data_IF_100541343507
#
_entry.id   IF_100541343507
#
_cell.length_a   1.000
_cell.length_b   1.000
_cell.length_c   1.000
_cell.angle_alpha   90.00
_cell.angle_beta   90.00
_cell.angle_gamma   90.00
#
_symmetry.space_group_name_H-M   'P 1'
#
loop_
_entity.id
_entity.type
_entity.pdbx_description
1 polymer ?
#
# COMPACT_ATOMS: atom_id res chain seq x y z
N UNK A 1 20.73 22.23 -36.58
CA UNK A 1 21.07 21.62 -34.85
C UNK A 1 20.08 21.64 -33.93
N UNK A 2 19.14 20.04 -33.92
CA UNK A 2 18.35 19.84 -33.49
C UNK A 2 18.41 18.27 -32.99
N UNK A 3 19.53 18.35 -32.35
CA UNK A 3 19.73 16.61 -31.62
C UNK A 3 19.69 16.95 -30.28
N UNK A 4 19.70 18.27 -29.54
CA UNK A 4 20.24 18.71 -28.36
C UNK A 4 18.86 18.77 -27.53
N UNK A 5 17.51 19.07 -28.21
CA UNK A 5 16.14 19.41 -27.67
C UNK A 5 15.94 18.05 -27.32
N UNK A 6 16.12 16.49 -27.73
CA UNK A 6 15.21 15.42 -27.28
C UNK A 6 16.27 14.53 -26.14
N UNK A 7 17.62 14.96 -25.56
CA UNK A 7 17.82 14.34 -24.64
C UNK A 7 17.51 14.42 -23.08
N UNK A 8 16.80 15.64 -23.08
CA UNK A 8 16.00 15.91 -21.57
C UNK A 8 15.01 15.93 -21.43
N UNK A 9 13.97 15.64 -22.26
CA UNK A 9 12.63 15.27 -21.83
C UNK A 9 12.23 14.39 -21.35
N UNK A 10 12.87 13.48 -20.60
CA UNK A 10 12.61 12.19 -20.11
C UNK A 10 13.40 12.01 -18.92
N UNK A 11 13.30 13.36 -17.74
CA UNK A 11 13.71 12.95 -16.30
C UNK A 11 11.88 12.83 -15.66
N UNK A 12 11.19 11.40 -16.17
CA UNK A 12 10.14 11.25 -15.53
C UNK A 12 9.99 11.88 -13.85
N UNK A 13 9.28 12.44 -13.46
CA UNK A 13 8.54 12.33 -11.84
C UNK A 13 8.73 11.07 -11.42
N UNK A 14 9.68 10.65 -10.77
CA UNK A 14 9.56 9.33 -10.24
C UNK A 14 8.53 9.07 -9.17
N UNK A 15 7.71 7.84 -9.68
CA UNK A 15 6.48 7.96 -8.59
C UNK A 15 7.48 7.77 -7.35
N UNK A 16 6.47 8.19 -5.78
CA UNK A 16 7.25 7.77 -4.77
C UNK A 16 5.75 7.12 -3.80
N UNK A 17 6.00 6.18 -3.69
CA UNK A 17 5.39 4.89 -2.78
C UNK A 17 6.11 5.24 -1.42
N UNK A 18 5.71 5.55 -0.39
CA UNK A 18 5.37 5.86 0.93
C UNK A 18 5.22 4.64 1.49
N UNK A 19 5.74 3.54 2.44
CA UNK A 19 5.25 2.61 3.25
C UNK A 19 5.22 3.14 4.57
N UNK A 20 4.68 3.06 5.45
CA UNK A 20 4.43 3.01 7.04
C UNK A 20 4.26 1.58 7.46
N UNK A 21 5.36 1.19 7.72
CA UNK A 21 5.62 0.02 8.46
C UNK A 21 5.89 -0.20 10.05
N UNK A 22 5.56 -1.10 10.63
CA UNK A 22 5.66 -1.39 12.03
C UNK A 22 6.59 -2.83 11.99
N UNK A 23 7.81 -2.74 12.79
CA UNK A 23 9.05 -3.93 12.18
C UNK A 23 8.45 -5.21 13.09
N UNK A 24 7.97 -4.39 14.19
CA UNK A 24 7.07 -5.68 15.50
C UNK A 24 6.03 -7.02 14.56
N UNK A 25 5.89 -6.57 13.05
CA UNK A 25 4.62 -6.59 12.52
C UNK A 25 5.12 -7.39 11.90
N UNK A 26 4.52 -9.12 11.63
CA UNK A 26 4.87 -9.85 9.99
C UNK A 26 4.43 -9.51 9.14
N UNK A 27 3.20 -9.08 8.94
CA UNK A 27 2.33 -8.53 7.87
C UNK A 27 2.98 -7.36 7.20
N UNK A 28 4.01 -6.09 7.93
CA UNK A 28 4.45 -4.81 7.78
C UNK A 28 5.88 -5.13 7.06
N UNK A 29 6.62 -6.25 7.47
CA UNK A 29 7.44 -7.29 7.31
C UNK A 29 7.54 -7.61 5.40
N UNK A 30 6.46 -8.65 5.51
CA UNK A 30 6.02 -8.51 3.88
C UNK A 30 5.73 -7.84 3.15
N UNK A 31 4.67 -6.92 3.59
CA UNK A 31 4.87 -5.51 2.48
C UNK A 31 6.01 -5.13 2.17
N UNK A 32 6.96 -4.77 3.15
CA UNK A 32 8.18 -4.10 2.68
C UNK A 32 8.88 -4.74 1.49
N UNK A 33 9.25 -6.48 1.94
CA UNK A 33 10.05 -6.84 1.37
C UNK A 33 9.37 -7.00 -0.25
N UNK A 34 7.96 -7.02 -0.29
CA UNK A 34 7.34 -7.50 -1.37
C UNK A 34 7.60 -5.80 -2.31
N UNK A 35 7.33 -4.56 -1.71
CA UNK A 35 7.48 -3.47 -2.61
C UNK A 35 9.38 -2.99 -2.79
N UNK A 36 10.26 -3.51 -1.93
CA UNK A 36 11.37 -3.67 -2.53
C UNK A 36 12.12 -4.58 -3.55
N UNK A 37 11.45 -5.76 -3.51
CA UNK A 37 11.38 -6.52 -4.65
C UNK A 37 10.48 -5.66 -6.42
N UNK A 38 9.29 -5.08 -6.08
CA UNK A 38 9.02 -4.45 -6.96
C UNK A 38 9.60 -3.71 -7.87
N UNK A 39 10.48 -2.59 -6.69
CA UNK A 39 11.07 -1.75 -7.35
C UNK A 39 12.80 -1.83 -7.68
N UNK A 40 12.95 -3.41 -7.15
CA UNK A 40 14.49 -3.85 -8.06
C UNK A 40 14.19 -4.92 -9.06
N UNK A 41 12.47 -4.78 -9.35
CA UNK A 41 12.17 -5.87 -10.78
C UNK A 41 11.81 -4.46 -11.56
N UNK A 42 11.06 -3.62 -11.17
CA UNK A 42 11.13 -2.50 -12.01
C UNK A 42 12.18 -1.55 -12.64
N UNK A 43 13.75 -1.26 -11.81
CA UNK A 43 14.87 -1.47 -12.53
C UNK A 43 15.61 -1.95 -13.15
N UNK A 44 15.11 -3.38 -12.76
CA UNK A 44 16.23 -4.37 -13.69
C UNK A 44 15.65 -4.91 -15.23
N UNK A 45 14.31 -4.38 -15.74
CA UNK A 45 13.67 -4.25 -16.51
C UNK A 45 14.08 -3.27 -17.69
N UNK A 46 14.68 -1.65 -17.21
CA UNK A 46 14.68 -1.15 -17.79
C UNK A 46 16.27 -1.22 -18.77
N UNK A 47 16.76 -2.70 -18.37
CA UNK A 47 17.82 -2.74 -19.10
C UNK A 47 17.72 -3.58 -20.05
N UNK A 48 17.06 -4.17 -20.30
CA UNK A 48 16.30 -5.06 -21.17
C UNK A 48 15.36 -4.91 -22.12
N UNK A 49 15.11 -3.67 -22.78
CA UNK A 49 14.39 -3.52 -24.13
C UNK A 49 15.23 -2.07 -25.06
N UNK A 50 16.74 -2.86 -25.56
CA UNK A 50 17.13 -2.72 -26.71
C UNK A 50 16.89 -3.65 -27.68
N UNK A 51 15.61 -4.52 -27.58
CA UNK A 51 15.54 -5.48 -29.12
C UNK A 51 14.53 -6.13 -28.67
N UNK A 52 13.50 -5.99 -29.02
CA UNK A 52 12.21 -7.30 -29.09
C UNK A 52 10.89 -6.65 -29.37
N UNK A 53 10.09 -6.18 -30.29
CA UNK A 53 8.91 -6.38 -30.43
C UNK A 53 7.73 -7.08 -29.80
N UNK A 54 7.42 -6.75 -28.81
CA UNK A 54 6.23 -7.55 -27.63
C UNK A 54 4.92 -6.27 -27.46
N UNK A 55 4.38 -6.40 -28.90
CA UNK A 55 3.01 -6.16 -28.62
C UNK A 55 2.08 -7.02 -28.00
N UNK A 56 1.16 -6.81 -26.81
CA UNK A 56 0.36 -7.71 -26.22
C UNK A 56 1.10 -8.05 -24.81
N UNK A 57 2.34 -7.08 -24.16
CA UNK A 57 2.56 -7.70 -22.55
C UNK A 57 3.51 -6.75 -22.10
N UNK A 58 2.36 -5.49 -21.25
CA UNK A 58 2.81 -5.13 -20.20
C UNK A 58 1.71 -3.78 -20.19
N UNK A 59 0.82 -4.07 -19.55
CA UNK A 59 -0.45 -3.07 -19.16
C UNK A 59 -0.31 -3.39 -17.89
N UNK A 60 0.94 -3.00 -17.54
CA UNK A 60 1.46 -2.91 -15.43
C UNK A 60 2.34 -1.90 -16.29
N UNK A 61 2.18 -0.70 -16.23
CA UNK A 61 3.32 0.10 -16.61
C UNK A 61 4.00 0.08 -15.18
N UNK A 62 4.97 -0.82 -15.30
CA UNK A 62 6.08 -0.87 -14.12
C UNK A 62 7.01 -0.14 -13.76
N UNK A 63 6.06 1.79 -13.74
CA UNK A 63 7.02 2.51 -13.58
C UNK A 63 7.82 2.51 -12.55
N UNK A 64 9.30 3.46 -12.42
CA UNK A 64 10.14 3.18 -11.67
C UNK A 64 9.75 4.12 -10.79
N UNK A 65 9.47 3.15 -9.16
CA UNK A 65 8.96 4.46 -8.35
C UNK A 65 10.37 4.28 -6.82
N UNK A 66 10.48 4.79 -6.32
CA UNK A 66 10.73 5.28 -5.00
C UNK A 66 10.21 4.94 -3.56
N UNK A 67 10.60 3.80 -2.71
CA UNK A 67 10.36 2.94 -2.29
C UNK A 67 10.70 4.09 -0.66
N UNK A 68 9.59 4.73 -0.33
CA UNK A 68 10.07 5.69 1.23
C UNK A 68 9.71 4.68 2.38
N UNK A 69 10.13 3.88 3.07
CA UNK A 69 10.16 3.35 4.34
C UNK A 69 9.72 3.86 5.67
N UNK A 70 8.91 4.27 6.29
CA UNK A 70 8.61 4.74 7.28
C UNK A 70 8.00 4.30 8.86
N UNK A 71 9.39 4.04 9.68
CA UNK A 71 8.64 4.10 10.75
C UNK A 71 8.02 4.33 11.84
N UNK A 72 7.85 5.95 11.55
CA UNK A 72 6.51 6.54 12.58
C UNK A 72 5.40 7.11 11.74
N UNK A 73 4.55 7.35 12.69
CA UNK A 73 3.07 7.48 12.33
C UNK A 73 3.18 8.81 11.63
N UNK A 74 2.50 8.50 10.59
CA UNK A 74 2.04 9.43 9.66
C UNK A 74 1.65 11.00 10.41
N UNK A 75 1.94 11.77 9.48
CA UNK A 75 1.23 13.62 10.21
C UNK A 75 0.05 13.64 10.24
N UNK A 76 -0.86 14.31 10.98
CA UNK A 76 -2.22 14.55 10.96
C UNK A 76 -2.42 15.24 9.29
N UNK A 77 -1.82 15.88 8.53
CA UNK A 77 -2.43 16.55 7.17
C UNK A 77 -2.28 15.00 6.21
N UNK A 78 -0.85 14.37 6.49
CA UNK A 78 -0.93 13.48 5.12
C UNK A 78 -1.76 12.13 5.99
N UNK A 79 -2.27 11.93 7.05
CA UNK A 79 -3.42 11.30 7.14
C UNK A 79 -4.46 11.41 6.20
N UNK A 80 -4.71 13.08 6.66
CA UNK A 80 -6.55 13.71 6.20
C UNK A 80 -6.18 13.21 4.54
N UNK A 81 -5.16 13.29 3.49
CA UNK A 81 -4.97 12.66 2.42
C UNK A 81 -4.93 11.21 1.87
N UNK A 82 -4.41 10.88 2.91
CA UNK A 82 -4.29 8.98 2.60
C UNK A 82 -5.84 8.88 2.97
N UNK A 83 -6.70 9.56 3.52
CA UNK A 83 -8.44 9.43 3.98
C UNK A 83 -9.05 9.47 2.71
N UNK A 84 -8.52 10.60 1.71
CA UNK A 84 -9.34 11.23 0.70
C UNK A 84 -8.97 9.84 -0.13
N UNK A 85 -7.96 9.30 -0.62
CA UNK A 85 -7.47 8.79 -1.77
C UNK A 85 -8.13 7.23 -1.25
N UNK A 86 -8.70 6.68 -0.18
CA UNK A 86 -9.19 5.82 0.44
C UNK A 86 -10.66 5.73 -0.01
N UNK A 87 -11.51 6.96 0.51
CA UNK A 87 -12.61 7.43 0.44
C UNK A 87 -13.42 6.73 1.80
N UNK A 88 -14.49 7.15 2.82
CA UNK A 88 -14.51 7.14 3.83
C UNK A 88 -15.07 6.07 4.21
N UNK A 89 -15.72 5.14 3.24
CA UNK A 89 -15.60 3.28 3.38
C UNK A 89 -14.56 2.69 3.94
N UNK A 90 -13.39 3.10 3.71
CA UNK A 90 -12.10 2.49 4.47
C UNK A 90 -11.74 2.90 5.20
N UNK A 91 -11.70 4.05 5.86
CA UNK A 91 -11.38 4.64 6.78
C UNK A 91 -11.26 3.27 8.58
N UNK A 92 -11.83 2.83 8.39
CA UNK A 92 -11.78 1.41 9.28
C UNK A 92 -10.59 0.76 9.03
N UNK A 93 -10.23 0.66 7.72
CA UNK A 93 -8.60 -0.33 7.73
C UNK A 93 -7.59 0.32 8.34
N UNK A 94 -7.91 1.70 8.08
CA UNK A 94 -6.33 2.67 8.41
C UNK A 94 -6.44 3.35 9.57
N UNK A 95 -7.37 3.74 10.30
CA UNK A 95 -7.58 3.52 11.58
C UNK A 95 -8.38 2.74 12.68
N UNK A 96 -8.17 1.95 13.35
CA UNK A 96 -8.73 0.83 14.55
C UNK A 96 -9.79 2.17 14.54
N UNK A 97 -11.12 0.91 14.76
CA UNK A 97 -12.69 1.36 14.74
C UNK A 97 -12.95 2.77 14.04
N UNK A 98 -12.39 3.34 13.00
CA UNK A 98 -13.14 4.86 12.51
C UNK A 98 -13.91 3.99 11.87
N UNK A 99 -15.05 4.85 11.96
CA UNK A 99 -16.45 5.01 10.97
C UNK A 99 -16.34 6.10 9.53
N UNK A 100 -15.53 6.93 9.60
CA UNK A 100 -15.19 7.53 8.49
C UNK A 100 -14.38 8.74 8.64
N UNK A 101 -13.94 9.50 7.92
CA UNK A 101 -12.71 10.35 7.71
C UNK A 101 -12.46 11.23 9.31
N UNK A 102 -13.26 11.70 9.73
CA UNK A 102 -13.47 12.85 10.85
C UNK A 102 -13.10 11.95 12.24
N UNK A 103 -13.89 10.85 11.95
CA UNK A 103 -13.44 9.81 13.58
C UNK A 103 -12.31 9.51 13.39
N UNK A 104 -11.77 8.61 12.37
CA UNK A 104 -10.53 8.38 12.23
C UNK A 104 -9.14 9.41 12.41
N UNK A 105 -9.39 10.33 11.90
CA UNK A 105 -8.54 11.91 12.73
C UNK A 105 -8.96 12.21 14.17
N UNK A 106 -9.63 12.61 14.44
CA UNK A 106 -9.87 12.45 16.09
C UNK A 106 -9.47 11.64 16.79
N UNK A 107 -9.80 10.12 16.41
CA UNK A 107 -8.64 8.89 16.85
C UNK A 107 -6.99 8.92 16.90
N UNK A 108 -6.66 9.23 15.80
CA UNK A 108 -5.47 9.57 15.23
C UNK A 108 -4.97 10.23 16.49
N UNK A 109 -5.45 11.60 16.31
CA UNK A 109 -4.77 12.55 16.86
C UNK A 109 -5.26 12.31 18.86
N UNK A 110 -6.35 11.46 18.92
CA UNK A 110 -6.20 11.17 20.44
C UNK A 110 -4.94 10.08 20.78
N UNK A 111 -4.63 9.05 19.76
CA UNK A 111 -3.49 8.25 19.74
C UNK A 111 -2.95 7.64 18.05
N UNK A 112 -1.77 7.97 17.83
CA UNK A 112 -1.10 7.70 16.96
C UNK A 112 -0.91 5.80 17.11
N UNK A 113 -1.03 5.41 17.49
CA UNK A 113 -0.91 3.86 17.65
C UNK A 113 -2.65 3.31 17.44
N UNK A 114 -3.46 4.23 16.85
CA UNK A 114 -4.45 3.87 16.11
C UNK A 114 -4.85 3.53 15.34
N UNK A 115 -3.34 4.03 14.34
CA UNK A 115 -2.96 3.90 13.06
C UNK A 115 -2.75 2.09 12.50
N UNK A 116 -3.61 1.39 12.02
CA UNK A 116 -2.98 0.22 11.49
C UNK A 116 -2.57 0.35 10.46
N UNK A 117 -0.88 -0.71 10.89
CA UNK A 117 -0.04 -0.77 9.64
C UNK A 117 0.21 -2.16 9.27
N UNK A 118 0.67 -2.39 8.28
CA UNK A 118 0.76 -1.52 7.22
C UNK A 118 0.17 -1.02 6.63
N UNK A 119 0.45 -0.04 5.99
CA UNK A 119 -0.33 1.34 5.06
C UNK A 119 0.84 1.71 3.78
N UNK A 120 0.55 1.40 3.04
CA UNK A 120 1.33 2.00 1.09
C UNK A 120 0.33 3.37 0.81
N UNK A 121 0.95 4.20 0.52
CA UNK A 121 0.49 5.79 0.14
C UNK A 121 1.37 5.77 -1.06
N UNK A 122 0.59 5.75 -2.36
CA UNK A 122 1.11 6.13 -3.68
C UNK A 122 0.94 7.97 -3.80
N UNK A 123 1.69 9.02 -3.54
CA UNK A 123 1.22 9.98 -3.65
C UNK A 123 1.29 10.50 -4.93
N UNK A 124 1.65 9.52 -6.09
CA UNK A 124 1.58 10.59 -7.42
C UNK A 124 0.17 9.78 -8.45
N UNK A 125 -0.02 8.78 -7.79
CA UNK A 125 -1.31 8.59 -8.41
C UNK A 125 -2.65 8.61 -7.33
N UNK A 126 -2.32 9.43 -6.08
CA UNK A 126 -3.69 9.44 -4.78
C UNK A 126 -3.90 8.37 -5.02
N UNK A 127 -3.10 7.51 -4.42
CA UNK A 127 -3.95 5.69 -3.88
C UNK A 127 -3.63 5.20 -2.66
N UNK A 128 -4.08 5.13 -1.71
CA UNK A 128 -3.39 4.28 -0.27
C UNK A 128 -3.85 3.36 -0.22
N UNK A 129 -3.26 2.46 0.15
CA UNK A 129 -3.89 0.94 0.47
C UNK A 129 -3.48 0.14 1.81
N UNK A 130 -4.14 -0.95 2.57
CA UNK A 130 -3.62 -1.72 3.57
C UNK A 130 -3.35 -2.71 3.02
N UNK A 131 -2.25 -3.01 3.61
CA UNK A 131 -2.10 -4.50 2.75
C UNK A 131 -2.80 -5.76 3.66
N UNK A 132 -3.58 -6.26 3.28
CA UNK A 132 -4.36 -7.24 3.99
C UNK A 132 -3.94 -8.67 3.63
N UNK A 133 -3.18 -8.78 4.75
CA UNK A 133 -3.05 -10.79 4.30
C UNK A 133 -4.17 -11.25 3.86
N UNK A 134 -4.02 -11.66 2.89
CA UNK A 134 -5.28 -12.51 2.49
C UNK A 134 -5.53 -13.96 3.03
N UNK A 135 -6.39 -13.46 4.04
CA UNK A 135 -6.67 -14.81 5.51
C UNK A 135 -7.30 -16.03 4.02
N UNK A 136 -6.14 -16.98 3.84
CA UNK A 136 -7.25 -18.14 3.28
C UNK A 136 -7.21 -18.61 4.42
N UNK A 137 -8.32 -18.67 5.27
CA UNK A 137 -9.33 -19.56 6.38
C UNK A 137 -9.60 -19.35 7.62
N UNK A 138 -10.35 -19.55 8.08
CA UNK A 138 -11.29 -19.92 8.98
C UNK A 138 -11.68 -18.70 10.29
N UNK A 139 -13.21 -18.45 10.42
CA UNK A 139 -13.55 -18.27 11.74
C UNK A 139 -15.07 -18.18 11.45
N UNK A 140 -15.78 -18.86 11.06
CA UNK A 140 -17.59 -18.46 11.74
C UNK A 140 -17.49 -19.72 12.62
N UNK A 141 -17.24 -19.30 14.04
CA UNK A 141 -18.32 -19.75 15.65
C UNK A 141 -19.16 -20.76 15.24
N UNK A 142 -19.14 -22.18 15.91
CA UNK A 142 -20.53 -22.83 15.52
C UNK A 142 -21.52 -22.27 17.05
N UNK A 143 -22.74 -22.84 16.64
CA UNK A 143 -23.86 -23.51 17.31
C UNK A 143 -24.57 -24.06 16.76
N UNK A 144 -24.38 -25.57 17.27
CA UNK A 144 -25.31 -26.81 17.00
C UNK A 144 -24.86 -28.17 17.25
N UNK A 145 -24.89 -28.31 18.76
CA UNK A 145 -25.84 -29.23 19.69
C UNK A 145 -25.45 -30.90 19.52
N UNK A 146 -24.27 -31.13 20.18
CA UNK A 146 -24.50 -32.34 20.79
C UNK A 146 -24.69 -32.26 21.91
N UNK A 147 -26.27 -33.16 21.95
CA UNK A 147 -26.99 -33.59 23.18
C UNK A 147 -26.91 -35.22 22.69
N UNK A 148 -26.48 -36.14 23.60
CA UNK A 148 -26.37 -37.15 24.12
C UNK A 148 -28.12 -37.44 24.60
N UNK A 149 -28.78 -38.32 23.94
CA UNK A 149 -29.33 -39.22 24.91
C UNK A 149 -30.17 -40.69 23.78
N UNK A 150 -28.70 -41.61 24.06
CA UNK A 150 -29.98 -43.03 23.69
C UNK A 150 -30.95 -43.37 25.11
N UNK A 151 -31.65 -43.85 24.57
CA UNK A 151 -31.88 -45.69 25.28
C UNK A 151 -31.55 -46.78 24.76
#
# INVERSE_FOLDING_TARGET
>A
MDVFKNLFKERGVKDVITLFHNPSSSTSIRAHTFLKQAAGNAQSTATIDQAGDHSKQSKQERTEFDLDVVEDPPTPDQLTIILEYLGPSKAGNVVKDATGSSDAMRKFKASHTAFQRPVAVDWNHGRAGTFIPSIAGEAETGNGECMLMSP
#
